data_IF_636159649960
#
_entry.id   IF_636159649960
#
_cell.length_a   1.000
_cell.length_b   1.000
_cell.length_c   1.000
_cell.angle_alpha   90.00
_cell.angle_beta   90.00
_cell.angle_gamma   90.00
#
_symmetry.space_group_name_H-M   'P 1'
#
loop_
_entity.id
_entity.type
_entity.pdbx_description
1 polymer ?
#
# COMPACT_ATOMS: atom_id res chain seq x y z
N UNK A 1 23.32 34.81 -1.27
CA UNK A 1 23.00 34.30 -0.73
C UNK A 1 23.07 32.44 -1.36
N UNK A 2 23.60 31.61 -0.79
CA UNK A 2 23.75 30.71 -1.80
C UNK A 2 21.77 30.18 -1.76
N UNK A 3 21.60 29.50 -2.90
CA UNK A 3 19.86 28.89 -3.01
C UNK A 3 19.79 28.21 -2.13
N UNK A 4 19.00 27.92 -1.04
CA UNK A 4 18.66 26.92 -0.47
C UNK A 4 17.42 26.33 -0.56
N UNK A 5 17.82 24.94 -1.55
CA UNK A 5 16.44 24.05 -2.25
C UNK A 5 16.61 22.78 -1.60
N UNK A 6 16.08 22.44 -0.58
CA UNK A 6 16.16 21.06 0.20
C UNK A 6 15.28 20.37 -0.47
N UNK A 7 15.90 18.57 -0.60
CA UNK A 7 15.33 17.82 -1.51
C UNK A 7 13.42 17.76 -0.77
N UNK A 8 13.48 18.03 0.47
CA UNK A 8 12.35 17.75 1.54
C UNK A 8 12.37 18.96 2.49
N UNK A 9 11.16 19.40 2.79
CA UNK A 9 10.49 20.44 4.10
C UNK A 9 9.43 19.46 4.73
N UNK A 10 9.89 20.04 5.90
CA UNK A 10 8.67 18.98 6.74
C UNK A 10 7.30 19.26 6.36
N UNK A 11 6.49 18.50 6.19
CA UNK A 11 5.30 18.67 5.78
C UNK A 11 3.75 18.45 7.01
N UNK A 12 4.56 18.06 7.99
CA UNK A 12 4.00 17.92 9.32
C UNK A 12 3.29 19.47 10.29
N UNK A 13 2.36 20.05 10.01
CA UNK A 13 1.91 21.44 10.50
C UNK A 13 1.40 21.03 11.36
N UNK A 14 1.75 22.65 11.79
CA UNK A 14 1.07 22.53 13.45
C UNK A 14 -0.30 21.92 13.79
N UNK A 15 -0.87 22.40 13.02
CA UNK A 15 -2.66 21.59 12.94
C UNK A 15 -2.26 20.15 12.81
N UNK A 16 -1.03 19.56 12.35
CA UNK A 16 -1.19 18.26 12.82
C UNK A 16 -1.02 17.96 14.48
N UNK A 17 -0.35 18.23 14.94
CA UNK A 17 0.29 18.34 16.25
C UNK A 17 -0.69 18.50 17.38
N UNK A 18 -1.41 19.74 17.07
CA UNK A 18 -2.38 20.01 18.10
C UNK A 18 -3.36 18.62 17.80
N UNK A 19 -4.03 18.87 16.47
CA UNK A 19 -4.54 17.12 16.79
C UNK A 19 -4.23 15.87 17.49
N UNK A 20 -2.76 15.88 17.21
CA UNK A 20 -2.39 14.40 17.99
C UNK A 20 -2.35 15.26 19.86
N UNK A 21 -1.88 16.28 20.25
CA UNK A 21 -1.86 17.16 21.48
C UNK A 21 -3.71 17.13 21.82
N UNK A 22 -4.36 17.21 21.18
CA UNK A 22 -5.91 17.40 21.67
C UNK A 22 -6.22 15.71 21.77
N UNK A 23 -5.73 14.78 21.25
CA UNK A 23 -5.90 13.33 21.17
C UNK A 23 -5.72 12.69 22.85
N UNK A 24 -4.20 13.62 22.69
CA UNK A 24 -3.14 12.99 23.90
C UNK A 24 -3.44 13.72 25.30
N UNK A 25 -4.59 14.52 25.67
CA UNK A 25 -4.87 15.27 26.57
C UNK A 25 -6.13 14.67 27.26
N UNK A 26 -6.39 13.81 26.30
CA UNK A 26 -7.63 12.59 27.47
C UNK A 26 -7.16 12.18 28.82
N UNK A 27 -8.00 11.70 29.41
CA UNK A 27 -7.59 10.77 30.82
C UNK A 27 -7.03 9.45 30.62
N UNK A 28 -7.97 8.74 29.48
CA UNK A 28 -7.28 7.56 29.02
C UNK A 28 -7.35 7.06 27.30
N UNK A 29 -6.37 7.92 26.92
CA UNK A 29 -6.34 7.16 25.43
C UNK A 29 -5.64 6.80 24.86
N UNK A 30 -6.42 5.62 24.28
CA UNK A 30 -5.95 4.35 23.42
C UNK A 30 -4.95 4.80 22.39
N UNK A 31 -3.76 4.13 22.50
CA UNK A 31 -2.77 4.71 21.56
C UNK A 31 -2.55 3.83 20.37
N UNK A 32 -2.89 2.39 20.67
CA UNK A 32 -2.63 1.40 20.23
C UNK A 32 -3.49 1.25 19.01
N UNK A 33 -3.40 0.55 17.75
CA UNK A 33 -4.65 0.38 16.84
C UNK A 33 -5.80 0.28 17.16
N UNK A 34 -6.83 1.60 16.97
CA UNK A 34 -8.07 1.08 17.17
C UNK A 34 -8.83 1.95 15.92
N UNK A 35 -10.15 3.30 17.20
CA UNK A 35 -10.75 3.86 16.39
C UNK A 35 -10.36 4.80 15.16
N UNK A 36 -8.89 5.49 15.60
CA UNK A 36 -9.03 6.28 14.51
C UNK A 36 -7.80 5.69 13.11
N UNK A 37 -7.25 4.91 13.61
CA UNK A 37 -6.55 3.69 12.52
C UNK A 37 -7.80 3.35 11.59
N UNK A 38 -9.19 2.93 11.94
CA UNK A 38 -10.36 2.25 11.19
C UNK A 38 -10.95 3.64 10.30
N UNK A 39 -10.86 4.62 11.17
CA UNK A 39 -11.27 5.97 10.44
C UNK A 39 -10.46 6.39 9.59
N UNK A 40 -9.11 6.17 9.31
CA UNK A 40 -8.33 6.29 8.81
C UNK A 40 -8.57 5.74 7.41
N UNK A 41 -7.98 4.46 7.68
CA UNK A 41 -8.31 3.12 6.64
C UNK A 41 -9.50 3.64 5.90
N UNK A 42 -10.92 4.13 6.12
CA UNK A 42 -11.98 4.29 5.89
C UNK A 42 -11.98 5.87 4.52
N UNK A 43 -11.80 6.72 5.52
CA UNK A 43 -11.08 8.08 5.11
C UNK A 43 -10.28 7.81 3.15
N UNK A 44 -9.22 6.89 3.71
CA UNK A 44 -8.17 6.46 2.48
C UNK A 44 -8.97 6.19 1.40
N UNK A 45 -9.59 5.04 2.02
CA UNK A 45 -10.54 4.29 0.85
C UNK A 45 -11.31 4.92 -0.13
N UNK A 46 -11.95 5.96 0.57
CA UNK A 46 -12.75 7.19 -0.25
C UNK A 46 -12.23 7.86 -0.78
N UNK A 47 -10.63 8.44 -0.11
CA UNK A 47 -9.78 9.11 -1.28
C UNK A 47 -9.38 8.55 -2.34
N UNK A 48 -9.30 7.81 -2.12
CA UNK A 48 -8.56 6.80 -3.51
C UNK A 48 -9.78 6.54 -4.53
N UNK A 49 -10.92 5.99 -4.24
CA UNK A 49 -11.74 5.22 -4.56
C UNK A 49 -11.94 3.57 -4.43
N UNK A 50 -11.20 3.04 -3.84
CA UNK A 50 -11.17 2.24 -3.27
C UNK A 50 -12.41 1.35 -2.49
N UNK A 51 -12.45 -0.06 -2.17
CA UNK A 51 -13.33 -0.30 -1.35
C UNK A 51 -12.79 -0.84 -0.01
N UNK A 52 -12.02 -1.24 0.21
CA UNK A 52 -11.30 -1.49 1.19
C UNK A 52 -9.99 -1.04 1.56
N UNK A 53 -8.89 -0.63 2.41
CA UNK A 53 -7.71 -0.61 3.29
C UNK A 53 -7.53 -0.71 4.32
N UNK A 54 -6.30 -0.87 4.55
CA UNK A 54 -5.49 -1.47 5.90
C UNK A 54 -4.00 -0.89 5.96
N UNK A 55 -4.10 -0.19 7.24
CA UNK A 55 -2.72 0.74 7.84
C UNK A 55 -1.70 -0.10 8.38
N UNK A 56 -0.56 0.30 7.77
CA UNK A 56 0.67 -0.88 8.48
C UNK A 56 2.04 0.75 8.69
N UNK A 57 2.32 0.13 9.68
CA UNK A 57 4.03 0.65 9.83
C UNK A 57 4.75 1.80 8.81
N UNK A 58 4.67 1.09 7.40
CA UNK A 58 5.35 1.80 6.67
C UNK A 58 4.65 0.92 5.28
N UNK A 59 5.52 1.51 3.99
CA UNK A 59 5.23 1.19 2.78
C UNK A 59 6.33 -0.32 2.79
N UNK A 60 7.33 -0.46 2.99
CA UNK A 60 7.84 -2.29 3.54
C UNK A 60 7.45 -2.74 3.80
N UNK A 61 6.42 -2.48 4.56
CA UNK A 61 5.53 -3.86 5.52
C UNK A 61 4.26 -3.93 4.83
N UNK A 62 3.82 -2.55 3.85
CA UNK A 62 2.74 -2.94 2.66
C UNK A 62 2.85 -3.33 1.77
N UNK A 63 4.31 -3.61 1.23
CA UNK A 63 4.86 -4.16 0.13
C UNK A 63 5.07 -6.09 0.70
N UNK A 64 5.65 -6.20 1.71
CA UNK A 64 6.22 -7.80 2.22
C UNK A 64 4.52 -8.00 3.10
N UNK A 65 3.45 -7.54 3.46
CA UNK A 65 1.81 -8.03 3.48
C UNK A 65 1.61 -8.50 2.06
N UNK A 66 1.41 -7.87 1.03
CA UNK A 66 1.09 -8.24 -0.29
C UNK A 66 1.52 -9.64 -1.17
N UNK A 67 3.43 -9.30 -0.73
CA UNK A 67 3.77 -10.69 -1.18
C UNK A 67 3.51 -11.48 -0.44
N UNK A 68 3.16 -11.35 0.98
CA UNK A 68 3.16 -12.78 1.82
C UNK A 68 2.03 -13.20 1.23
N UNK A 69 0.74 -12.07 1.24
CA UNK A 69 -0.82 -12.84 0.27
C UNK A 69 -0.68 -13.83 -0.46
N UNK A 70 0.27 -12.96 -1.65
CA UNK A 70 0.52 -13.75 -2.69
C UNK A 70 0.91 -15.00 -2.60
N UNK A 71 1.51 -15.03 -1.99
CA UNK A 71 2.49 -16.53 -1.04
C UNK A 71 1.28 -17.56 -0.66
N UNK A 72 0.47 -17.21 0.13
CA UNK A 72 -0.81 -18.19 0.20
C UNK A 72 -1.58 -18.33 -0.74
N UNK A 73 -1.58 -17.67 -1.70
CA UNK A 73 -2.81 -18.32 -3.12
C UNK A 73 -1.38 -19.08 -3.92
N UNK A 74 0.13 -18.86 -3.67
CA UNK A 74 0.48 -19.70 -5.07
C UNK A 74 2.04 -20.51 -3.63
N UNK A 75 1.72 -21.12 -2.41
CA UNK A 75 2.38 -21.58 -2.49
C UNK A 75 3.48 -22.90 -2.31
N UNK A 76 3.73 -23.05 -3.72
CA UNK A 76 4.74 -23.40 -4.85
C UNK A 76 5.83 -22.33 -5.23
N UNK A 77 5.83 -21.24 -4.78
CA UNK A 77 6.23 -20.32 -5.27
C UNK A 77 5.72 -19.57 -7.01
N UNK A 78 6.77 -19.50 -7.48
CA UNK A 78 6.99 -18.60 -9.26
C UNK A 78 7.71 -17.30 -9.02
N UNK A 79 7.34 -16.99 -10.18
CA UNK A 79 8.14 -15.65 -10.85
C UNK A 79 7.26 -14.33 -10.67
N UNK A 80 8.17 -13.29 -10.23
CA UNK A 80 7.26 -11.75 -10.05
C UNK A 80 7.77 -11.12 -10.93
N UNK A 81 7.19 -10.15 -11.76
CA UNK A 81 7.99 -9.47 -12.62
C UNK A 81 8.30 -8.11 -12.08
N UNK A 82 9.18 -7.51 -11.64
CA UNK A 82 9.71 -6.28 -11.22
C UNK A 82 10.45 -5.55 -11.71
N UNK A 83 10.52 -4.29 -11.20
CA UNK A 83 11.54 -3.09 -12.19
C UNK A 83 12.39 -2.96 -11.52
N UNK A 84 13.61 -2.36 -12.61
CA UNK A 84 14.60 -2.71 -11.82
C UNK A 84 15.27 -1.17 -11.19
N UNK A 85 14.40 -0.10 -11.64
CA UNK A 85 13.99 1.22 -10.88
C UNK A 85 12.99 0.69 -10.19
N UNK A 86 13.29 1.57 -8.80
CA UNK A 86 12.08 0.94 -7.15
C UNK A 86 13.00 1.33 -6.21
N UNK A 87 12.33 1.16 -4.99
CA UNK A 87 12.75 1.38 -3.89
C UNK A 87 12.97 -0.22 -3.93
N UNK A 88 13.80 -0.31 -2.70
CA UNK A 88 14.64 -2.32 -2.38
C UNK A 88 13.61 -2.87 -2.01
N UNK A 89 12.29 -2.46 -1.09
CA UNK A 89 11.43 -3.14 -0.51
C UNK A 89 10.62 -3.54 -1.59
N UNK A 90 10.68 -3.39 -2.40
CA UNK A 90 9.89 -4.06 -4.08
C UNK A 90 10.43 -5.78 -4.24
N UNK A 91 11.79 -5.57 -4.09
CA UNK A 91 12.38 -6.52 -4.44
C UNK A 91 12.53 -7.82 -3.66
N UNK A 92 13.06 -6.91 -2.11
CA UNK A 92 13.38 -7.49 -1.24
C UNK A 92 11.94 -8.56 -0.55
N UNK A 93 10.49 -7.78 -0.63
CA UNK A 93 8.99 -8.34 -0.20
C UNK A 93 8.87 -9.66 -1.25
N UNK A 94 9.34 -9.27 -2.25
CA UNK A 94 9.76 -10.35 -3.31
C UNK A 94 10.16 -12.21 -3.11
N UNK A 95 11.28 -11.85 -2.54
CA UNK A 95 12.47 -12.65 -2.13
C UNK A 95 12.13 -13.59 -1.11
N UNK A 96 11.68 -12.30 0.47
CA UNK A 96 11.52 -13.07 1.41
C UNK A 96 10.01 -13.79 1.53
N UNK A 97 9.24 -14.12 0.89
CA UNK A 97 8.05 -14.22 0.33
C UNK A 97 8.61 -15.39 -0.40
N UNK A 98 9.71 -15.97 -0.88
CA UNK A 98 9.83 -16.76 -1.49
C UNK A 98 9.32 -17.32 -3.04
N UNK A 99 9.11 -15.94 -3.62
CA UNK A 99 8.98 -15.95 -5.32
C UNK A 99 10.45 -15.25 -6.06
N UNK A 100 10.70 -15.61 -7.31
CA UNK A 100 11.91 -15.25 -8.26
C UNK A 100 11.19 -13.71 -8.45
N UNK A 101 12.31 -12.87 -8.20
CA UNK A 101 12.18 -11.65 -8.92
C UNK A 101 12.68 -11.79 -10.80
N UNK A 102 11.78 -11.15 -11.49
CA UNK A 102 12.39 -11.23 -13.44
C UNK A 102 12.15 -9.95 -13.46
N UNK A 103 13.50 -9.19 -13.76
CA UNK A 103 13.48 -7.77 -14.41
C UNK A 103 12.68 -7.61 -15.41
N UNK A 104 11.77 -6.68 -15.83
CA UNK A 104 11.78 -5.53 -17.19
C UNK A 104 11.79 -4.45 -16.96
N UNK A 105 12.47 -4.25 -18.10
CA UNK A 105 13.52 -2.74 -18.11
C UNK A 105 12.42 -1.97 -18.52
N UNK A 106 12.79 -0.58 -17.91
CA UNK A 106 12.09 1.02 -17.87
C UNK A 106 11.98 1.74 -19.17
N UNK A 107 10.97 1.99 -19.18
CA UNK A 107 10.52 3.43 -19.98
C UNK A 107 11.38 4.34 -19.41
N UNK A 108 12.16 5.38 -20.38
CA UNK A 108 12.80 6.49 -20.30
C UNK A 108 11.48 7.95 -20.17
N UNK A 109 10.40 7.23 -20.44
CA UNK A 109 9.35 8.74 -20.06
C UNK A 109 8.62 8.37 -19.53
N UNK A 110 8.79 7.38 -18.75
CA UNK A 110 7.33 7.30 -17.13
C UNK A 110 8.17 6.97 -16.11
N UNK A 111 9.85 6.20 -16.19
CA UNK A 111 10.72 5.94 -15.50
C UNK A 111 10.22 4.27 -14.79
N UNK A 112 8.77 4.01 -15.25
CA UNK A 112 8.26 2.61 -14.89
C UNK A 112 8.79 1.92 -16.00
N UNK A 113 7.92 0.57 -15.36
CA UNK A 113 8.68 -1.00 -16.36
C UNK A 113 8.22 -0.55 -17.88
N UNK A 114 8.72 -0.98 -18.88
CA UNK A 114 8.26 -0.56 -20.11
C UNK A 114 7.41 -2.12 -20.80
N UNK A 115 6.20 -1.65 -21.38
CA UNK A 115 5.13 -2.39 -21.23
C UNK A 115 5.64 -3.62 -22.06
N UNK A 116 5.97 -3.46 -23.37
CA UNK A 116 6.83 -4.59 -23.73
C UNK A 116 7.96 -5.59 -23.45
N UNK A 117 8.52 -4.90 -21.86
CA UNK A 117 9.61 -5.55 -21.77
C UNK A 117 8.93 -6.07 -20.97
N UNK A 118 7.87 -6.06 -19.96
CA UNK A 118 6.74 -6.67 -18.78
C UNK A 118 6.49 -8.26 -19.70
N UNK A 119 5.81 -7.94 -21.01
CA UNK A 119 4.89 -9.08 -21.64
C UNK A 119 6.27 -10.13 -22.23
N UNK A 120 7.35 -9.51 -22.93
CA UNK A 120 8.54 -10.41 -22.51
C UNK A 120 9.16 -11.28 -21.41
N UNK A 121 8.68 -10.78 -20.49
CA UNK A 121 8.72 -11.70 -19.13
C UNK A 121 8.03 -12.50 -19.05
N UNK A 122 6.94 -12.23 -19.23
CA UNK A 122 5.65 -13.11 -18.75
C UNK A 122 5.93 -14.65 -19.03
N UNK A 123 5.77 -15.89 -18.14
CA UNK A 123 5.61 -16.66 -19.34
C UNK A 123 4.92 -17.75 -17.41
N UNK A 124 4.43 -18.96 -17.98
CA UNK A 124 3.33 -19.82 -17.02
C UNK A 124 3.84 -19.98 -15.45
N UNK A 125 4.98 -19.54 -14.88
CA UNK A 125 5.15 -19.64 -13.33
C UNK A 125 5.38 -17.88 -13.15
N UNK A 126 4.91 -16.86 -14.11
CA UNK A 126 4.42 -15.97 -13.30
C UNK A 126 3.38 -15.98 -12.63
N UNK A 127 3.15 -15.71 -11.61
CA UNK A 127 2.88 -15.09 -10.96
C UNK A 127 1.98 -13.73 -10.39
N UNK A 128 2.72 -12.81 -10.80
CA UNK A 128 1.94 -11.14 -10.55
C UNK A 128 3.37 -10.45 -10.93
N UNK A 129 2.60 -9.13 -11.28
CA UNK A 129 3.16 -8.04 -12.35
C UNK A 129 3.50 -7.42 -11.07
N UNK A 130 4.51 -6.92 -10.19
CA UNK A 130 4.84 -6.00 -8.95
C UNK A 130 5.18 -4.31 -9.85
N UNK A 131 4.11 -3.80 -10.26
CA UNK A 131 4.93 -2.49 -10.84
C UNK A 131 4.70 -1.11 -9.39
N UNK A 132 6.08 -0.15 -10.29
CA UNK A 132 6.22 0.64 -9.74
C UNK A 132 5.90 2.24 -10.31
N UNK A 133 5.35 3.44 -9.48
CA UNK A 133 4.50 4.20 -10.06
C UNK A 133 5.80 5.42 -9.35
N UNK A 134 7.10 5.38 -10.40
CA UNK A 134 8.03 6.32 -9.92
C UNK A 134 8.04 7.81 -9.88
N UNK A 135 8.45 8.51 -9.12
CA UNK A 135 8.19 9.81 -9.11
C UNK A 135 7.34 10.64 -9.27
N UNK A 136 5.78 9.89 -9.18
CA UNK A 136 4.74 10.55 -9.18
C UNK A 136 4.42 10.17 -11.11
N UNK A 137 4.99 9.30 -11.75
CA UNK A 137 4.50 9.42 -13.04
C UNK A 137 3.76 8.20 -13.11
N UNK A 138 2.90 7.98 -13.94
CA UNK A 138 2.05 6.87 -14.23
C UNK A 138 2.51 5.80 -15.23
N UNK A 139 2.84 4.61 -14.73
CA UNK A 139 3.33 3.51 -16.08
C UNK A 139 2.39 2.85 -16.15
N UNK A 140 1.26 3.10 -15.79
CA UNK A 140 0.19 2.08 -16.28
C UNK A 140 -0.10 2.34 -18.11
N UNK A 141 -0.58 1.56 -19.32
CA UNK A 141 -1.29 1.58 -20.37
C UNK A 141 -2.25 0.42 -20.52
N UNK A 142 -2.88 1.11 -21.15
CA UNK A 142 -5.02 0.28 -21.20
C UNK A 142 -4.23 -1.10 -21.70
N UNK A 143 -2.86 -1.02 -22.77
CA UNK A 143 -2.57 -2.67 -23.09
C UNK A 143 -2.27 -3.29 -22.03
N UNK A 144 -1.01 -3.04 -21.16
CA UNK A 144 -1.39 -3.67 -20.11
C UNK A 144 -2.22 -4.12 -19.04
N UNK A 145 -2.66 -3.32 -19.18
CA UNK A 145 -3.97 -3.64 -18.04
C UNK A 145 -4.95 -5.16 -18.85
N UNK A 146 -5.34 -4.46 -20.26
CA UNK A 146 -6.09 -6.08 -21.09
C UNK A 146 -5.33 -7.25 -21.06
N UNK A 147 -3.56 -7.30 -21.01
CA UNK A 147 -3.17 -8.36 -21.49
C UNK A 147 -2.88 -9.10 -19.87
N UNK A 148 -2.28 -8.08 -18.65
CA UNK A 148 -2.87 -9.40 -17.47
C UNK A 148 -3.95 -9.74 -17.38
N UNK A 149 -5.45 -8.95 -17.72
CA UNK A 149 -6.52 -9.01 -17.11
C UNK A 149 -6.64 -10.80 -18.07
N UNK A 150 -6.62 -10.25 -19.17
CA UNK A 150 -6.43 -11.44 -20.34
C UNK A 150 -6.12 -12.93 -20.01
N UNK A 151 -4.68 -12.76 -19.02
CA UNK A 151 -3.79 -13.76 -18.61
C UNK A 151 -4.14 -14.65 -16.83
N UNK A 152 -5.21 -13.75 -16.68
CA UNK A 152 -5.16 -13.73 -15.04
C UNK A 152 -4.32 -13.68 -14.36
N UNK A 153 -3.34 -12.70 -14.77
CA UNK A 153 -2.05 -12.41 -13.90
C UNK A 153 -2.59 -11.14 -12.81
N UNK A 154 -2.04 -11.28 -11.86
CA UNK A 154 -2.16 -10.37 -10.76
C UNK A 154 -1.46 -9.26 -10.85
N UNK A 155 -1.23 -7.67 -10.96
CA UNK A 155 -1.15 -6.84 -11.21
C UNK A 155 -0.91 -6.08 -9.61
N UNK A 156 0.20 -5.79 -8.80
CA UNK A 156 0.26 -5.06 -7.66
C UNK A 156 0.58 -3.48 -7.91
N UNK A 157 0.43 -2.74 -7.82
CA UNK A 157 0.61 -1.31 -8.13
C UNK A 157 1.39 -1.10 -6.11
N UNK A 158 3.02 -0.73 -6.70
CA UNK A 158 3.44 -0.13 -5.78
C UNK A 158 2.99 1.62 -6.37
N UNK A 159 2.08 2.13 -5.45
CA UNK A 159 2.37 3.48 -5.55
C UNK A 159 3.08 4.67 -4.24
N UNK A 160 4.05 4.40 -3.77
CA UNK A 160 4.17 5.05 -2.37
C UNK A 160 4.70 5.93 -3.20
N UNK A 161 5.39 6.35 -4.61
CA UNK A 161 5.81 8.03 -4.74
C UNK A 161 4.97 8.32 -5.86
N UNK A 162 3.58 7.79 -5.92
CA UNK A 162 2.76 8.67 -6.44
C UNK A 162 1.11 8.57 -6.06
N UNK A 163 1.23 9.05 -4.87
CA UNK A 163 0.03 9.45 -4.27
C UNK A 163 -0.92 10.37 -5.40
N UNK A 164 -2.36 10.24 -5.69
CA UNK A 164 -3.10 10.79 -6.55
C UNK A 164 -2.38 10.80 -8.15
N UNK A 165 -1.44 11.03 -8.61
CA UNK A 165 -1.61 10.25 -9.93
C UNK A 165 -2.40 9.59 -10.37
N UNK A 166 -2.67 9.90 -11.61
CA UNK A 166 -3.93 9.26 -12.38
C UNK A 166 -3.52 8.70 -13.91
N UNK A 167 -4.42 7.78 -13.93
CA UNK A 167 -4.18 6.76 -15.51
C UNK A 167 -6.01 6.64 -15.86
N UNK A 168 -5.85 7.46 -16.82
CA UNK A 168 -7.53 8.14 -17.73
C UNK A 168 -8.49 8.76 -16.48
N UNK A 169 -8.01 9.07 -15.45
CA UNK A 169 -8.74 10.10 -14.61
C UNK A 169 -9.16 9.41 -13.22
N UNK A 170 -8.97 8.41 -13.26
CA UNK A 170 -8.92 7.33 -11.86
C UNK A 170 -7.20 7.17 -11.33
N UNK A 171 -7.50 7.76 -10.33
CA UNK A 171 -6.14 7.56 -9.64
C UNK A 171 -5.49 6.25 -9.37
N UNK A 172 -4.10 6.15 -9.81
CA UNK A 172 -3.62 4.88 -9.33
C UNK A 172 -3.48 4.34 -8.15
N UNK A 173 -3.66 2.82 -8.04
CA UNK A 173 -3.72 1.96 -6.89
C UNK A 173 -5.31 1.45 -7.54
N UNK A 174 -5.81 1.47 -8.16
CA UNK A 174 -7.27 1.19 -8.06
C UNK A 174 -7.34 0.36 -9.40
N UNK A 175 -6.50 -0.21 -10.07
CA UNK A 175 -6.24 -0.72 -11.14
C UNK A 175 -5.97 -2.45 -10.94
N UNK A 176 -4.70 -2.54 -10.12
CA UNK A 176 -4.51 -3.69 -9.84
C UNK A 176 -5.04 -4.65 -8.87
N UNK A 177 -4.71 -5.42 -8.42
CA UNK A 177 -5.20 -6.90 -7.65
C UNK A 177 -4.96 -5.95 -5.77
N UNK A 178 -4.25 -5.72 -5.85
CA UNK A 178 -4.10 -4.48 -4.83
C UNK A 178 -3.01 -3.17 -5.30
N UNK A 179 -2.81 -2.63 -3.96
CA UNK A 179 -1.82 -1.66 -3.97
C UNK A 179 -1.29 -0.92 -3.09
N UNK A 180 -0.39 -0.56 -2.80
CA UNK A 180 0.41 -0.39 -2.03
C UNK A 180 0.89 1.28 -1.53
N UNK A 181 0.76 1.88 -0.92
CA UNK A 181 0.88 3.19 -0.13
C UNK A 181 2.01 3.68 1.08
N UNK A 182 3.06 4.45 0.98
CA UNK A 182 3.79 5.32 2.09
C UNK A 182 3.70 6.01 2.51
N UNK A 183 3.51 6.36 4.06
CA UNK A 183 3.72 7.68 4.41
C UNK A 183 4.60 8.46 5.46
N UNK A 184 6.45 7.65 4.68
CA UNK A 184 7.46 8.13 5.42
C UNK A 184 7.38 9.67 4.89
N UNK A 185 8.09 10.62 6.23
CA UNK A 185 8.47 11.46 5.90
C UNK A 185 8.62 12.59 4.37
N UNK A 186 9.20 11.70 4.29
CA UNK A 186 9.81 12.45 1.97
C UNK A 186 8.58 12.26 0.96
N UNK A 187 7.37 11.76 1.72
CA UNK A 187 6.51 11.08 0.97
C UNK A 187 5.07 12.84 0.79
N UNK A 188 4.05 12.03 -0.66
CA UNK A 188 2.93 13.16 -0.43
C UNK A 188 2.22 13.73 0.40
N UNK A 189 2.36 13.06 1.65
CA UNK A 189 1.70 13.35 3.20
C UNK A 189 2.46 12.23 4.39
N UNK A 190 2.90 12.33 5.41
CA UNK A 190 2.96 11.81 6.26
C UNK A 190 2.76 11.66 7.46
N UNK A 191 2.97 10.35 8.20
CA UNK A 191 2.34 9.66 9.51
C UNK A 191 3.30 9.53 10.80
N UNK A 192 4.46 10.56 10.25
CA UNK A 192 6.08 9.99 10.71
C UNK A 192 6.53 8.60 10.12
N UNK A 193 5.86 7.36 10.15
CA UNK A 193 6.05 5.95 9.84
C UNK A 193 4.63 6.04 9.07
N UNK A 194 4.89 4.92 7.99
CA UNK A 194 3.36 4.63 7.67
C UNK A 194 3.01 3.70 6.32
N UNK A 195 2.35 3.02 6.28
CA UNK A 195 1.93 2.79 4.82
C UNK A 195 0.73 2.23 4.69
N UNK A 196 -0.13 1.86 3.92
CA UNK A 196 -1.55 1.19 3.16
C UNK A 196 -1.48 0.42 2.25
N UNK A 197 -2.12 -0.73 2.68
CA UNK A 197 -2.30 -1.83 1.63
C UNK A 197 -4.02 -1.27 0.94
N UNK A 198 -4.36 -1.52 -0.12
CA UNK A 198 -5.58 -1.18 -0.46
C UNK A 198 -6.04 -2.26 -1.89
N UNK A 199 -7.28 -2.80 -1.80
CA UNK A 199 -8.12 -3.91 -2.31
C UNK A 199 -9.54 -3.79 -2.30
N UNK A 200 -10.02 -3.86 -3.72
CA UNK A 200 -11.17 -4.12 -3.93
C UNK A 200 -11.82 -5.79 -3.40
N UNK A 201 -10.75 -6.85 -3.28
CA UNK A 201 -11.15 -8.43 -3.06
C UNK A 201 -11.47 -8.15 -1.39
N UNK A 202 -12.67 -8.49 -0.79
CA UNK A 202 -13.57 -8.59 0.76
C UNK A 202 -12.14 -9.75 1.15
N UNK A 203 -12.27 -10.51 0.40
CA UNK A 203 -11.48 -12.07 1.07
C UNK A 203 -9.81 -11.44 1.14
N UNK A 204 -9.10 -11.12 0.54
CA UNK A 204 -7.60 -10.11 0.54
C UNK A 204 -7.51 -9.26 1.98
N UNK A 205 -8.67 -8.47 1.92
CA UNK A 205 -8.82 -7.61 2.93
C UNK A 205 -8.46 -8.17 4.29
N UNK A 206 -9.54 -9.16 4.47
CA UNK A 206 -9.64 -9.73 5.89
C UNK A 206 -8.23 -10.58 6.11
N UNK A 207 -7.69 -11.01 4.82
CA UNK A 207 -5.96 -11.68 4.98
C UNK A 207 -4.82 -10.44 5.33
N UNK A 208 -5.06 -9.27 4.67
CA UNK A 208 -4.68 -8.41 5.03
C UNK A 208 -4.47 -7.78 6.75
N UNK A 209 -6.10 -7.35 7.22
CA UNK A 209 -6.06 -7.90 8.59
C UNK A 209 -5.55 -8.36 9.58
N UNK A 210 -5.64 -9.92 9.34
CA UNK A 210 -5.21 -11.26 9.76
C UNK A 210 -3.50 -10.98 9.67
N UNK A 211 -3.01 -10.84 8.92
CA UNK A 211 -1.50 -10.73 8.43
C UNK A 211 -0.70 -9.55 9.20
N UNK A 212 -1.21 -8.34 9.08
CA UNK A 212 -0.90 -7.34 10.34
C UNK A 212 -0.61 -7.35 11.76
N UNK A 213 -1.56 -8.17 12.09
CA UNK A 213 -1.71 -8.62 13.47
C UNK A 213 -1.77 -9.77 13.67
N UNK A 214 -0.39 -10.34 13.97
CA UNK A 214 -0.31 -11.88 14.35
C UNK A 214 -0.75 -12.84 14.18
N UNK A 215 -1.58 -13.03 12.94
CA UNK A 215 -2.25 -13.96 12.37
C UNK A 215 -3.46 -13.87 13.03
N UNK A 216 -3.82 -13.62 14.02
CA UNK A 216 -4.98 -13.56 14.89
C UNK A 216 -6.32 -13.30 13.87
N UNK A 217 -7.14 -14.32 13.78
CA UNK A 217 -8.82 -14.45 13.40
C UNK A 217 -9.43 -13.20 14.07
N UNK A 218 -9.48 -12.83 14.94
CA UNK A 218 -10.30 -11.67 15.54
C UNK A 218 -10.44 -10.65 14.78
N UNK A 219 -9.24 -10.43 14.58
CA UNK A 219 -8.92 -9.12 13.40
C UNK A 219 -9.73 -8.88 11.79
N UNK A 220 -10.27 -10.02 11.52
CA UNK A 220 -11.57 -10.14 10.65
C UNK A 220 -12.98 -9.47 11.17
N UNK A 221 -13.35 -8.73 9.95
CA UNK A 221 -14.65 -8.21 9.80
C UNK A 221 -15.45 -9.00 9.52
N UNK A 222 -15.32 -10.16 8.90
CA UNK A 222 -16.01 -11.34 8.54
C UNK A 222 -16.75 -11.94 9.69
N UNK A 223 -17.87 -12.03 9.62
CA UNK A 223 -18.14 -13.23 10.87
C UNK A 223 -18.34 -14.41 10.44
N UNK A 224 -19.08 -14.92 9.28
CA UNK A 224 -18.62 -16.14 8.58
C UNK A 224 -17.31 -16.46 8.83
N UNK A 225 -16.32 -16.03 8.41
CA UNK A 225 -14.72 -16.21 8.50
C UNK A 225 -14.31 -16.98 9.73
N UNK A 226 -14.64 -15.72 11.05
CA UNK A 226 -14.61 -16.22 12.44
C UNK A 226 -15.32 -17.48 13.27
N UNK A 227 -16.45 -17.50 12.55
CA UNK A 227 -17.38 -18.98 13.06
C UNK A 227 -16.80 -20.13 11.86
N UNK A 228 -16.24 -20.07 11.00
CA UNK A 228 -15.34 -20.79 10.05
C UNK A 228 -14.43 -21.50 10.99
N UNK A 229 -13.18 -20.50 11.25
CA UNK A 229 -12.32 -21.07 12.16
C UNK A 229 -12.42 -21.46 13.43
N UNK A 230 -13.31 -20.78 13.84
CA UNK A 230 -14.44 -21.44 15.65
C UNK A 230 -14.53 -22.91 15.16
N UNK A 231 -15.47 -23.24 14.55
CA UNK A 231 -16.14 -24.27 14.20
C UNK A 231 -14.85 -25.34 13.65
N UNK A 232 -13.87 -25.10 12.92
CA UNK A 232 -12.99 -25.99 12.53
C UNK A 232 -11.82 -26.04 13.47
N UNK A 233 -11.62 -25.35 14.54
CA UNK A 233 -10.73 -25.45 16.01
C UNK A 233 -11.39 -25.32 17.56
N UNK A 234 -12.63 -25.95 17.50
CA UNK A 234 -13.78 -25.58 19.04
C UNK A 234 -13.26 -25.73 19.97
N UNK A 235 -11.52 -26.72 20.00
CA UNK A 235 -10.97 -26.53 21.60
C UNK A 235 -10.32 -25.67 21.78
N UNK A 236 -10.11 -24.28 21.20
CA UNK A 236 -9.82 -22.96 21.05
C UNK A 236 -10.00 -21.84 21.25
N UNK A 237 -9.92 -21.35 22.30
CA UNK A 237 -10.43 -19.81 22.33
C UNK A 237 -10.52 -18.94 20.97
N UNK A 238 -11.59 -18.36 20.53
CA UNK A 238 -11.67 -17.75 19.66
C UNK A 238 -10.90 -16.72 19.08
N UNK A 239 -10.95 -15.84 20.23
CA UNK A 239 -9.67 -14.95 20.47
C UNK A 239 -8.51 -14.92 20.32
N UNK A 240 -8.03 -16.28 20.51
CA UNK A 240 -6.46 -17.19 20.32
C UNK A 240 -6.24 -17.98 19.19
N UNK A 241 -7.28 -17.33 18.27
CA UNK A 241 -7.10 -18.51 16.69
C UNK A 241 -6.03 -17.78 16.41
N UNK A 242 -4.66 -18.44 15.58
CA UNK A 242 -3.61 -17.58 14.71
C UNK A 242 -3.77 -18.65 13.73
N UNK A 243 -4.56 -17.89 12.04
CA UNK A 243 -4.76 -18.33 10.75
C UNK A 243 -3.27 -18.61 10.27
N UNK A 244 -2.35 -17.62 10.23
CA UNK A 244 -1.14 -17.52 9.21
C UNK A 244 0.56 -17.30 10.11
N UNK A 245 0.88 -17.90 9.69
CA UNK A 245 2.52 -17.15 9.81
C UNK A 245 2.74 -15.62 9.51
N UNK A 246 2.60 -14.66 10.43
CA UNK A 246 2.34 -13.30 10.11
C UNK A 246 3.00 -12.66 10.90
N UNK A 247 2.62 -11.21 10.85
CA UNK A 247 3.49 -10.31 11.73
C UNK A 247 2.93 -9.40 12.64
N UNK A 248 3.57 -8.54 13.07
CA UNK A 248 2.90 -7.32 14.12
C UNK A 248 3.76 -6.14 13.29
N UNK A 249 3.02 -5.65 12.43
CA UNK A 249 3.67 -4.52 11.26
C UNK A 249 2.30 -3.42 11.74
N UNK A 250 1.46 -3.44 12.68
CA UNK A 250 -0.09 -2.39 12.78
C UNK A 250 1.27 -0.82 12.90
N UNK A 251 -0.05 -0.28 12.41
CA UNK A 251 0.25 1.39 13.35
C UNK A 251 -0.90 1.63 14.28
N UNK A 252 -0.76 2.74 15.06
CA UNK A 252 -1.19 3.64 15.79
C UNK A 252 -2.21 4.49 15.53
N UNK A 253 -2.74 5.27 16.74
CA UNK A 253 -3.28 6.47 16.69
C UNK A 253 -3.03 7.22 16.32
N UNK A 254 -1.68 7.95 16.61
CA UNK A 254 -0.62 9.08 16.28
C UNK A 254 -0.81 9.15 15.21
N UNK A 255 0.15 7.98 14.40
CA UNK A 255 -0.31 7.72 13.10
C UNK A 255 -1.46 8.32 12.09
N UNK A 256 -2.57 7.38 12.59
CA UNK A 256 -3.83 7.55 11.92
C UNK A 256 -4.12 9.12 12.01
N UNK A 257 -4.64 9.86 13.44
CA UNK A 257 -4.48 11.18 13.58
C UNK A 257 -3.99 12.11 12.89
N UNK A 258 -2.36 12.33 12.48
CA UNK A 258 -1.67 13.22 11.63
C UNK A 258 -2.13 12.63 10.00
N UNK A 259 -2.69 11.33 9.80
CA UNK A 259 -2.80 10.92 8.08
C UNK A 259 -4.24 11.81 8.03
N UNK A 260 -5.35 11.31 8.58
CA UNK A 260 -6.63 11.93 8.85
C UNK A 260 -6.46 13.36 8.29
N UNK A 261 -5.62 14.22 9.05
CA UNK A 261 -5.32 15.69 9.43
C UNK A 261 -5.00 15.74 7.47
N UNK A 262 -3.70 15.08 7.85
CA UNK A 262 -2.89 15.50 6.49
C UNK A 262 -3.81 15.31 5.20
N UNK A 263 -4.87 13.87 5.31
CA UNK A 263 -5.76 13.73 4.19
C UNK A 263 -6.45 15.07 3.43
N UNK A 264 -6.94 15.65 4.67
CA UNK A 264 -7.77 16.93 3.79
C UNK A 264 -7.02 18.06 3.50
N UNK A 265 -5.67 17.84 3.13
CA UNK A 265 -4.87 18.66 2.31
C UNK A 265 -4.41 18.52 0.91
N UNK A 266 -4.45 16.90 1.13
CA UNK A 266 -3.55 15.88 0.07
C UNK A 266 -3.94 16.76 -1.13
N UNK A 267 -4.90 16.66 -1.63
CA UNK A 267 -5.27 17.01 -3.49
C UNK A 267 -4.84 18.29 -3.34
N UNK A 268 -4.88 19.70 -2.81
CA UNK A 268 -4.46 20.90 -2.92
C UNK A 268 -2.50 20.84 -2.74
N UNK A 269 -2.41 19.83 -2.70
CA UNK A 269 -0.35 19.75 -2.51
C UNK A 269 -0.17 19.23 -3.73
N UNK A 270 -1.06 18.02 -4.08
CA UNK A 270 -0.75 17.50 -5.40
C UNK A 270 -0.70 18.62 -6.42
N UNK A 271 -1.94 19.69 -5.97
CA UNK A 271 -2.02 20.68 -6.98
C UNK A 271 -1.18 21.36 -6.98
N UNK A 272 -0.71 21.86 -6.22
CA UNK A 272 0.89 22.57 -5.78
C UNK A 272 1.75 22.42 -6.41
N UNK A 273 2.13 20.68 -6.38
CA UNK A 273 3.20 19.90 -6.83
C UNK A 273 3.50 19.95 -8.35
N UNK A 274 1.63 19.73 -9.00
CA UNK A 274 1.82 19.44 -10.47
C UNK A 274 1.97 20.82 -11.18
N UNK A 275 1.40 22.21 -10.19
CA UNK A 275 2.23 23.34 -11.12
C UNK A 275 3.77 23.59 -10.86
N UNK A 276 4.23 23.34 -9.65
CA UNK A 276 5.71 23.53 -9.87
C UNK A 276 6.80 22.25 -10.61
N UNK A 277 6.18 21.23 -11.31
CA UNK A 277 6.82 20.75 -12.39
C UNK A 277 6.15 21.10 -13.77
N UNK A 278 4.97 21.55 -13.93
CA UNK A 278 5.34 22.64 -15.17
C UNK A 278 6.26 24.00 -15.16
N UNK A 279 6.05 24.43 -13.80
CA UNK A 279 7.15 25.43 -14.02
C UNK A 279 8.39 24.83 -14.41
N UNK A 280 8.95 23.68 -14.13
CA UNK A 280 9.93 23.39 -13.92
C UNK A 280 10.14 22.75 -15.77
N UNK A 281 9.28 22.76 -16.07
CA UNK A 281 9.30 22.22 -17.62
C UNK A 281 9.33 23.28 -18.81
N UNK A 282 8.70 24.37 -18.50
CA UNK A 282 8.59 25.69 -18.89
C UNK A 282 10.14 26.13 -19.24
#
# INVERSE_FOLDING_TARGET
MPLNLPLMQNNITRGDLDAVIKYLQQDNPILTQSKNVQAFEEEWSKWLGVKYSVFVNSGSSANLLTLTALRLRYPKGGEVVVPPLGWVSDIASVIQSGFTPVFADINPKHLGMDTEQIFSALNKNTRAVLLTHVQGFNALTDKLLDELQRLDIPLIEDVCESHGAKHLGKKLGNFGWTSNFSFYYGHHMSTIEGGMLCTNDPDLYQTFRMLRSHGMVRESTSEELKAFYSNQYPDLNPNFIFAFQAYNVRNNEIGAIMGRNQLKRLDANIQLRNRNFKLFLD
#
